data_IF_222686513427
#
_entry.id   IF_222686513427
#
_cell.length_a   1.000
_cell.length_b   1.000
_cell.length_c   1.000
_cell.angle_alpha   90.00
_cell.angle_beta   90.00
_cell.angle_gamma   90.00
#
_symmetry.space_group_name_H-M   'P 1'
#
loop_
_entity.id
_entity.type
_entity.pdbx_description
1 polymer ?
#
# COMPACT_ATOMS: atom_id res chain seq x y z
N UNK A 1 0.57 3.45 -2.01
CA UNK A 1 1.15 2.27 -0.98
C UNK A 1 2.07 1.93 -1.84
N UNK A 2 3.52 1.47 -1.00
CA UNK A 2 4.51 0.74 -1.86
C UNK A 2 3.98 -0.63 -2.17
N UNK A 3 3.49 -1.57 -1.03
CA UNK A 3 3.32 -3.17 -1.46
C UNK A 3 2.14 -3.09 -1.18
N UNK A 4 1.66 -4.14 -1.65
CA UNK A 4 0.50 -5.18 -0.94
C UNK A 4 1.09 -6.64 -0.52
N UNK A 5 -0.25 -7.49 0.01
CA UNK A 5 0.09 -8.96 0.26
C UNK A 5 -0.52 -9.30 -1.17
N UNK A 6 0.37 -10.31 -1.36
CA UNK A 6 -0.04 -11.45 -2.25
C UNK A 6 -0.03 -12.66 -1.88
N UNK A 7 -0.83 -13.68 -1.40
CA UNK A 7 -0.42 -14.92 -1.00
C UNK A 7 0.18 -14.89 -0.01
N UNK A 8 0.07 -14.03 0.59
CA UNK A 8 0.79 -13.23 2.04
C UNK A 8 2.20 -13.34 2.37
N UNK A 9 2.87 -12.43 0.71
CA UNK A 9 3.89 -12.03 0.09
C UNK A 9 4.08 -10.84 -0.30
N UNK A 10 4.50 -9.59 0.30
CA UNK A 10 4.82 -8.65 0.24
C UNK A 10 5.12 -8.55 -1.08
N UNK A 11 4.30 -7.45 -2.45
CA UNK A 11 4.88 -7.36 -3.43
C UNK A 11 4.31 -6.08 -3.96
N UNK A 12 5.47 -5.70 -4.69
CA UNK A 12 5.28 -4.20 -5.33
C UNK A 12 4.43 -4.11 -6.40
N UNK A 13 4.06 -3.06 -6.92
CA UNK A 13 3.06 -3.18 -7.99
C UNK A 13 2.89 -3.66 -9.17
N UNK A 14 2.17 -4.52 -10.00
CA UNK A 14 2.88 -4.65 -10.96
C UNK A 14 1.22 -5.14 -11.86
N UNK A 15 1.87 -4.74 -13.32
CA UNK A 15 0.73 -4.19 -14.09
C UNK A 15 -0.35 -5.39 -13.77
N UNK A 16 -1.63 -5.38 -14.06
CA UNK A 16 -2.91 -6.26 -14.13
C UNK A 16 -2.97 -6.88 -12.56
N UNK A 17 -1.86 -7.03 -11.53
CA UNK A 17 -1.91 -7.52 -10.35
C UNK A 17 -2.95 -6.63 -9.24
N UNK A 18 -3.57 -7.97 -8.45
CA UNK A 18 -4.34 -7.01 -7.57
C UNK A 18 -4.03 -8.18 -6.35
N UNK A 19 -3.94 -7.23 -4.73
CA UNK A 19 -3.49 -7.70 -3.56
C UNK A 19 -4.25 -7.23 -2.40
N UNK A 20 -3.91 -7.66 -1.33
CA UNK A 20 -4.35 -6.99 -0.05
C UNK A 20 -3.47 -6.19 0.81
N UNK A 21 -4.19 -5.42 1.46
CA UNK A 21 -3.33 -4.03 2.24
C UNK A 21 -3.07 -4.76 3.70
N UNK A 22 -1.68 -4.92 3.40
CA UNK A 22 -1.08 -5.43 4.72
C UNK A 22 -1.68 -4.50 5.89
N UNK A 23 -2.53 -3.72 6.26
CA UNK A 23 -3.12 -3.29 7.38
C UNK A 23 -4.47 -3.24 7.47
N UNK A 24 -5.10 -3.34 6.56
CA UNK A 24 -6.82 -2.93 6.40
C UNK A 24 -7.31 -3.89 5.84
N UNK A 25 -6.79 -5.40 5.70
CA UNK A 25 -6.66 -6.21 4.33
C UNK A 25 -7.58 -5.98 3.40
N UNK A 26 -7.77 -4.95 2.82
CA UNK A 26 -9.00 -4.65 1.91
C UNK A 26 -7.86 -4.54 0.56
N UNK A 27 -8.91 -5.41 -0.57
CA UNK A 27 -8.17 -5.03 -1.76
C UNK A 27 -7.34 -3.84 -2.64
N UNK A 28 -6.24 -4.38 -2.71
CA UNK A 28 -5.53 -3.10 -3.34
C UNK A 28 -5.21 -3.41 -4.93
N UNK A 29 -5.66 -2.45 -5.94
CA UNK A 29 -5.19 -2.79 -7.19
C UNK A 29 -4.21 -1.72 -7.71
N UNK A 30 -3.41 -2.66 -8.67
CA UNK A 30 -1.87 -2.01 -8.65
C UNK A 30 -2.44 -0.90 -10.46
N UNK A 31 -2.05 0.66 -9.57
CA UNK A 31 -1.95 1.46 -10.58
C UNK A 31 -0.68 1.43 -11.40
N UNK A 32 -0.65 0.80 -12.78
CA UNK A 32 0.60 1.27 -13.25
C UNK A 32 0.57 1.82 -14.46
N UNK A 33 1.13 3.07 -14.76
CA UNK A 33 0.99 3.82 -15.94
C UNK A 33 2.32 4.10 -16.54
N UNK A 34 2.22 4.90 -17.38
CA UNK A 34 3.79 4.83 -18.35
C UNK A 34 4.07 6.03 -17.45
N UNK A 35 3.46 7.53 -17.07
CA UNK A 35 3.38 8.34 -16.26
C UNK A 35 3.91 8.71 -14.60
N UNK A 36 3.06 7.23 -14.35
CA UNK A 36 3.29 7.88 -12.30
C UNK A 36 3.77 5.97 -12.19
N UNK A 37 4.68 6.38 -11.07
CA UNK A 37 5.62 5.07 -10.57
C UNK A 37 4.75 4.29 -10.22
N UNK A 38 4.47 2.86 -10.45
CA UNK A 38 3.72 2.13 -9.70
C UNK A 38 3.66 2.11 -8.31
N UNK A 39 2.27 1.69 -8.25
CA UNK A 39 1.73 2.18 -6.97
C UNK A 39 0.12 1.22 -6.78
N UNK A 40 0.09 1.16 -5.47
CA UNK A 40 -1.03 0.23 -4.74
C UNK A 40 -2.21 1.37 -4.34
N UNK A 41 -3.84 1.26 -4.90
CA UNK A 41 -4.34 2.00 -4.48
C UNK A 41 -5.77 1.11 -3.81
N UNK A 42 -6.40 1.52 -3.07
CA UNK A 42 -7.59 0.84 -2.65
C UNK A 42 -8.79 0.66 -3.78
N UNK A 43 -9.31 -0.48 -3.65
CA UNK A 43 -10.50 -0.60 -4.98
C UNK A 43 -11.39 0.55 -4.48
N UNK A 44 -11.77 0.27 -3.12
CA UNK A 44 -13.05 1.32 -2.47
C UNK A 44 -12.56 2.63 -1.46
N UNK A 45 -13.37 3.53 -1.29
CA UNK A 45 -13.03 4.66 -0.93
C UNK A 45 -12.80 3.77 1.05
N UNK A 46 -12.13 3.21 1.04
CA UNK A 46 -11.81 2.65 2.65
C UNK A 46 -10.85 3.95 3.48
N UNK A 47 -11.50 4.03 4.60
CA UNK A 47 -10.56 4.81 5.49
C UNK A 47 -9.26 3.77 5.95
N UNK A 48 -8.36 3.94 5.47
CA UNK A 48 -7.40 3.10 5.33
C UNK A 48 -6.03 4.54 5.63
N UNK A 49 -5.43 4.32 6.58
CA UNK A 49 -4.61 5.20 7.23
C UNK A 49 -3.32 4.97 6.22
N UNK A 50 -2.75 5.67 5.33
CA UNK A 50 -1.58 5.56 4.43
C UNK A 50 -0.68 6.25 4.88
N UNK A 51 -0.88 6.89 6.03
CA UNK A 51 0.38 7.85 6.78
C UNK A 51 0.88 6.86 7.66
N UNK A 52 0.62 5.28 7.98
CA UNK A 52 1.36 4.50 9.28
C UNK A 52 2.33 3.94 7.54
N UNK A 53 2.86 3.80 6.44
CA UNK A 53 3.76 3.80 5.52
C UNK A 53 4.36 4.29 5.96
N UNK A 54 4.30 5.40 5.61
CA UNK A 54 5.42 6.90 5.36
C UNK A 54 5.82 7.20 7.03
N UNK A 55 5.38 6.83 7.33
CA UNK A 55 6.29 6.66 9.10
C UNK A 55 7.28 6.57 9.44
N UNK A 56 8.50 7.43 9.29
CA UNK A 56 9.97 7.49 9.45
C UNK A 56 10.08 7.17 11.00
N UNK A 57 11.06 6.34 11.36
CA UNK A 57 11.27 6.16 13.00
C UNK A 57 11.61 7.01 13.98
N UNK A 58 11.53 8.11 13.48
CA UNK A 58 11.62 9.82 13.72
C UNK A 58 10.26 10.19 14.00
N UNK A 59 9.46 9.52 13.99
CA UNK A 59 8.23 10.07 14.16
C UNK A 59 7.37 9.13 15.02
N UNK A 60 8.24 8.00 15.15
CA UNK A 60 7.55 6.76 16.10
C UNK A 60 8.82 7.18 17.22
N UNK A 61 9.67 7.83 17.67
CA UNK A 61 10.13 7.96 18.61
C UNK A 61 10.23 9.28 19.28
N UNK A 62 9.04 10.09 18.92
CA UNK A 62 8.48 11.56 19.68
C UNK A 62 7.54 11.66 20.10
N UNK A 63 6.83 10.56 20.28
CA UNK A 63 5.76 10.16 21.10
C UNK A 63 5.84 9.79 22.51
N UNK A 64 6.83 9.92 23.42
CA UNK A 64 7.35 9.24 25.19
C UNK A 64 7.52 10.74 25.67
#
# INVERSE_FOLDING_TARGET
MKFALIDGIKKEANKGATGLCQFCSSDLIAKCGDIKIHHWAHKSKRNCDIWRENETEWHRHMER
#
